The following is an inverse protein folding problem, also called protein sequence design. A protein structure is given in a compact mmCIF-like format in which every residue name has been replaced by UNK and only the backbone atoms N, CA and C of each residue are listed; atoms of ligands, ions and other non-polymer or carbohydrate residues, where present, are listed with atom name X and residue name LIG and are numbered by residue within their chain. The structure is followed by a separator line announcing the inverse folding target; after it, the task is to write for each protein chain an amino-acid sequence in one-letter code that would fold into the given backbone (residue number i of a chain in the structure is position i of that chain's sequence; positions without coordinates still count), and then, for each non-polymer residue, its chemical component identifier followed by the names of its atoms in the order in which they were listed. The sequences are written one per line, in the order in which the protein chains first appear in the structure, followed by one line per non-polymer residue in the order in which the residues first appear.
data_IF_748393417542
#
_entry.id   IF_748393417542
#
_cell.length_a   1.000
_cell.length_b   1.000
_cell.length_c   1.000
_cell.angle_alpha   90.00
_cell.angle_beta   90.00
_cell.angle_gamma   90.00
#
_symmetry.space_group_name_H-M   'P 1'
#
loop_
_entity.id
_entity.type
_entity.pdbx_description
1 polymer ?
#
# COMPACT_ATOMS: atom_id res chain seq x y z
N UNK A 1 -1.51 9.37 -21.62
CA UNK A 1 -0.38 8.84 -20.81
C UNK A 1 -0.41 7.58 -21.49
N UNK A 2 1.02 6.85 -21.41
CA UNK A 2 0.89 5.63 -22.15
C UNK A 2 1.31 4.87 -20.52
N UNK A 3 0.60 3.51 -20.90
CA UNK A 3 1.49 1.98 -19.08
C UNK A 3 0.99 1.10 -19.62
N UNK A 4 1.80 0.03 -19.09
CA UNK A 4 1.30 -1.28 -19.23
C UNK A 4 -0.37 -1.85 -18.58
N UNK A 5 0.36 -0.80 -16.92
CA UNK A 5 -1.19 -1.02 -16.20
C UNK A 5 -1.22 0.05 -15.51
N UNK A 6 -2.82 1.01 -15.92
CA UNK A 6 -2.93 1.76 -15.10
C UNK A 6 -3.67 1.55 -13.33
N UNK A 7 -3.30 2.05 -12.40
CA UNK A 7 -3.67 1.59 -10.79
C UNK A 7 -4.30 2.76 -10.53
N UNK A 8 -6.07 2.59 -10.15
CA UNK A 8 -6.60 3.77 -9.66
C UNK A 8 -6.78 3.55 -7.65
N UNK A 9 -6.16 4.54 -6.99
CA UNK A 9 -6.14 3.91 -5.77
C UNK A 9 -4.11 4.40 -5.35
N UNK A 10 -3.83 5.10 -4.51
CA UNK A 10 -2.69 4.74 -3.39
C UNK A 10 -2.69 4.54 -2.20
N UNK A 11 -3.50 3.75 -1.92
CA UNK A 11 -3.66 2.88 -0.84
C UNK A 11 -3.07 1.41 -0.64
N UNK A 12 -2.57 0.95 0.17
CA UNK A 12 -1.10 0.15 0.43
C UNK A 12 -1.20 -1.19 -0.49
N UNK A 13 -3.16 -1.32 -0.99
CA UNK A 13 -2.82 -2.47 -2.18
C UNK A 13 -2.41 -2.06 -3.51
N UNK A 14 -2.78 -0.90 -3.94
CA UNK A 14 -2.36 -0.60 -4.90
C UNK A 14 -1.19 0.27 -5.19
N UNK A 15 -0.47 0.72 -3.97
CA UNK A 15 0.94 0.62 -3.80
C UNK A 15 1.80 -0.31 -3.77
N UNK A 16 1.40 -1.47 -3.12
CA UNK A 16 2.00 -2.47 -3.16
C UNK A 16 2.29 -3.43 -4.95
N UNK A 17 0.90 -3.37 -5.21
CA UNK A 17 0.78 -3.94 -6.62
C UNK A 17 2.11 -3.18 -7.44
N UNK A 18 1.59 -2.01 -7.38
CA UNK A 18 3.13 -1.32 -8.30
C UNK A 18 4.49 -1.52 -8.19
N UNK A 19 4.40 -2.03 -6.51
CA UNK A 19 5.84 -1.86 -6.25
C UNK A 19 6.37 -3.31 -6.90
N UNK A 20 5.29 -4.57 -6.77
CA UNK A 20 5.95 -5.49 -7.35
C UNK A 20 5.80 -5.65 -8.86
N UNK A 21 4.56 -4.94 -9.53
CA UNK A 21 5.11 -4.72 -10.96
C UNK A 21 6.36 -4.38 -11.29
N UNK A 22 6.86 -3.13 -10.38
CA UNK A 22 8.40 -3.05 -10.79
C UNK A 22 9.27 -3.68 -10.75
N UNK A 23 9.34 -4.48 -9.92
CA UNK A 23 9.95 -5.50 -9.52
C UNK A 23 10.27 -6.34 -11.00
N UNK A 24 9.45 -6.58 -11.58
CA UNK A 24 9.09 -6.98 -13.20
C UNK A 24 9.22 -6.68 -13.81
N UNK A 25 9.68 -5.53 -13.83
CA UNK A 25 10.07 -4.62 -15.38
C UNK A 25 8.62 -3.92 -15.96
N UNK A 26 7.26 -4.28 -15.32
CA UNK A 26 6.53 -3.72 -15.58
C UNK A 26 6.17 -2.63 -15.12
N UNK A 27 5.55 -1.64 -16.82
CA UNK A 27 5.16 -0.20 -16.41
C UNK A 27 3.53 -0.14 -15.71
N UNK A 28 3.55 0.86 -14.71
CA UNK A 28 3.00 1.21 -13.82
C UNK A 28 2.47 2.69 -14.00
N UNK A 29 1.14 3.15 -14.29
CA UNK A 29 0.72 4.53 -13.37
C UNK A 29 -0.41 4.17 -12.25
N UNK A 30 -0.31 5.29 -11.28
CA UNK A 30 -0.71 4.88 -10.16
C UNK A 30 -1.46 6.57 -9.90
N UNK A 31 -2.55 7.00 -9.79
CA UNK A 31 -3.58 7.84 -9.74
C UNK A 31 -4.32 7.89 -8.45
N UNK A 32 -4.68 9.07 -7.42
CA UNK A 32 -5.39 8.72 -6.16
C UNK A 32 -5.74 10.16 -6.06
N UNK A 33 -6.84 10.19 -5.51
CA UNK A 33 -7.84 11.18 -5.86
C UNK A 33 -7.76 12.35 -4.18
N UNK A 34 -6.72 11.76 -3.02
CA UNK A 34 -6.24 12.46 -2.29
C UNK A 34 -4.93 12.76 -1.97
N UNK A 35 -4.70 13.80 -1.31
CA UNK A 35 -3.51 14.35 -1.43
C UNK A 35 -2.43 13.17 -0.64
N UNK A 36 -1.48 13.56 -1.04
CA UNK A 36 -0.03 12.74 -0.41
C UNK A 36 -0.18 13.03 1.14
N UNK A 37 -0.54 14.15 1.51
CA UNK A 37 -0.49 14.14 3.10
C UNK A 37 -1.71 13.60 3.44
N UNK A 38 -2.72 13.40 3.21
CA UNK A 38 -4.15 13.18 3.60
C UNK A 38 -3.77 11.23 3.43
N UNK A 39 -2.98 10.78 2.69
CA UNK A 39 -2.95 9.31 2.53
C UNK A 39 -1.60 8.32 3.46
N UNK A 40 -0.92 9.70 3.91
CA UNK A 40 0.18 9.38 4.37
C UNK A 40 -0.07 9.74 6.00
N UNK A 41 -1.17 10.52 6.40
CA UNK A 41 -1.39 10.62 8.05
C UNK A 41 -2.60 10.01 8.25
N UNK A 42 -3.75 9.32 7.15
CA UNK A 42 -4.56 8.81 7.50
C UNK A 42 -4.02 7.50 8.66
N UNK A 43 -4.39 7.74 9.51
CA UNK A 43 -4.66 6.49 10.66
C UNK A 43 -4.95 5.43 10.62
N UNK A 44 -4.76 4.11 10.69
CA UNK A 44 -5.72 3.10 10.52
C UNK A 44 -4.90 1.79 11.42
N UNK A 45 -5.54 0.95 11.08
CA UNK A 45 -4.71 0.01 12.21
C UNK A 45 -2.79 -0.52 12.24
N UNK A 46 -2.19 -1.25 12.82
CA UNK A 46 -0.97 -1.15 13.30
C UNK A 46 -0.69 -2.47 13.34
N UNK A 47 -1.09 -3.66 13.11
CA UNK A 47 -1.10 -4.87 13.52
C UNK A 47 -0.54 -5.70 12.33
N UNK A 48 0.63 -6.15 11.82
CA UNK A 48 0.95 -6.19 10.54
C UNK A 48 1.71 -8.21 11.04
N UNK A 49 0.50 -9.22 10.11
CA UNK A 49 0.93 -10.30 10.25
C UNK A 49 2.70 -10.79 10.09
N UNK A 50 3.57 -11.78 10.99
CA UNK A 50 4.76 -12.08 10.05
C UNK A 50 5.00 -12.35 8.62
N UNK A 51 3.94 -12.92 8.12
CA UNK A 51 4.37 -13.05 6.89
C UNK A 51 4.21 -11.72 6.11
N UNK A 52 3.32 -11.21 6.40
CA UNK A 52 3.03 -9.79 5.94
C UNK A 52 4.33 -8.99 5.67
N UNK A 53 5.05 -8.68 6.95
CA UNK A 53 6.36 -8.15 7.29
C UNK A 53 7.50 -8.76 7.00
N UNK A 54 7.33 -10.02 7.00
CA UNK A 54 8.34 -10.79 5.95
C UNK A 54 8.57 -10.16 4.55
N UNK A 55 7.59 -9.96 3.88
CA UNK A 55 7.45 -9.64 2.70
C UNK A 55 7.39 -8.33 2.30
N UNK A 56 6.89 -7.41 3.12
CA UNK A 56 7.37 -6.06 2.82
C UNK A 56 8.93 -5.64 2.88
N UNK A 57 9.76 -6.90 3.60
CA UNK A 57 11.40 -6.69 3.38
C UNK A 57 11.82 -7.33 2.19
N UNK A 58 10.96 -8.33 1.83
CA UNK A 58 11.43 -8.93 0.47
C UNK A 58 11.35 -8.53 -0.81
N UNK A 59 10.11 -7.31 -0.25
CA UNK A 59 9.72 -6.10 -1.82
C UNK A 59 10.74 -5.29 -1.49
N UNK A 60 11.73 -4.79 -0.30
CA UNK A 60 13.13 -3.90 -0.30
C UNK A 60 11.72 -2.59 0.35
N UNK A 61 11.20 -2.60 1.20
CA UNK A 61 10.14 -1.65 1.85
C UNK A 61 10.07 -1.58 3.51
N UNK A 62 10.77 -3.13 3.87
CA UNK A 62 10.53 -3.13 5.46
C UNK A 62 11.59 -2.99 5.87
N UNK A 63 12.67 -1.79 5.40
CA UNK A 63 13.71 -1.43 6.47
C UNK A 63 13.32 -0.38 7.58
N UNK A 64 12.56 0.30 7.28
CA UNK A 64 12.08 1.05 8.64
C UNK A 64 11.15 0.55 9.47
N UNK A 65 10.35 -0.36 8.82
CA UNK A 65 10.13 -1.08 9.69
C UNK A 65 10.51 -2.70 10.61
N UNK A 66 11.68 -2.65 10.15
CA UNK A 66 12.41 -3.50 11.21
C UNK A 66 12.85 -2.77 12.38
N UNK A 67 13.51 -1.06 12.15
CA UNK A 67 14.35 -0.72 13.02
C UNK A 67 13.26 0.02 13.99
N UNK A 68 12.00 0.16 13.68
CA UNK A 68 10.87 1.60 14.47
C UNK A 68 9.79 0.23 14.96
N UNK A 69 9.73 -0.69 13.94
CA UNK A 69 8.15 -1.93 14.00
C UNK A 69 8.31 -2.62 15.93
N UNK A 70 7.46 -2.40 16.47
CA UNK A 70 7.60 -3.46 17.61
C UNK A 70 7.32 -4.87 17.64
N UNK A 71 8.38 -5.95 18.17
CA UNK A 71 7.65 -7.08 17.77
C UNK A 71 6.55 -7.62 19.23
N UNK A 72 5.45 -8.10 18.77
CA UNK A 72 4.48 -8.96 19.96
C UNK A 72 4.39 -10.50 19.40
N UNK A 73 4.58 -11.05 20.73
CA UNK A 73 4.68 -12.96 20.81
C UNK A 73 3.19 -13.30 20.90
N UNK A 74 1.99 -12.12 21.13
CA UNK A 74 0.77 -12.66 21.32
C UNK A 74 -0.28 -11.41 21.62
N UNK A 75 -1.29 -11.35 22.29
CA UNK A 75 -2.43 -10.72 22.76
C UNK A 75 -2.91 -10.96 23.52
N UNK A 76 -3.36 -9.90 24.83
CA UNK A 76 -4.38 -10.75 25.46
C UNK A 76 -6.09 -10.20 25.02
N UNK A 77 -6.74 -11.20 25.56
CA UNK A 77 -8.15 -11.12 24.33
C UNK A 77 -9.27 -10.84 25.95
N UNK A 78 -9.86 -9.86 26.26
CA UNK A 78 -10.87 -9.30 27.46
C UNK A 78 -11.94 -10.33 26.58
N UNK A 79 -12.84 -10.95 27.65
CA UNK A 79 -13.67 -11.39 27.09
C UNK A 79 -14.70 -11.44 29.02
N UNK A 80 -15.87 -11.22 29.13
CA UNK A 80 -16.58 -11.36 30.07
C UNK A 80 -16.05 -10.78 31.41
N UNK A 81 -14.93 -9.59 31.26
CA UNK A 81 -14.09 -8.88 31.96
C UNK A 81 -13.01 -9.70 32.11
N UNK A 82 -12.45 -10.97 32.18
CA UNK A 82 -10.98 -11.94 32.02
C UNK A 82 -10.43 -11.38 31.02
N UNK A 83 -9.27 -11.53 31.17
CA UNK A 83 -8.19 -11.39 30.46
C UNK A 83 -7.71 -12.69 29.88
N UNK A 84 -7.54 -12.97 28.80
CA UNK A 84 -7.08 -14.62 28.07
C UNK A 84 -5.89 -14.37 27.21
N UNK A 85 -4.90 -14.60 27.10
CA UNK A 85 -3.67 -14.47 26.99
C UNK A 85 -3.39 -15.62 25.22
N UNK A 86 -3.59 -15.04 24.56
CA UNK A 86 -3.02 -15.97 23.14
C UNK A 86 -1.30 -15.69 22.82
N UNK A 87 -0.85 -16.55 23.20
CA UNK A 87 0.31 -16.66 23.58
C UNK A 87 1.40 -17.44 21.81
N UNK A 88 1.23 -16.37 20.81
CA UNK A 88 1.54 -16.90 19.58
C UNK A 88 3.06 -17.79 19.24
N UNK A 89 3.51 -17.79 20.51
CA UNK A 89 4.98 -18.13 20.22
C UNK A 89 4.78 -20.05 20.81
N UNK A 90 3.95 -19.69 21.76
CA UNK A 90 3.44 -21.37 22.74
C UNK A 90 2.83 -21.80 21.47
N UNK A 91 2.09 -21.63 20.81
CA UNK A 91 1.05 -21.55 19.77
C UNK A 91 1.15 -22.21 18.39
N UNK A 92 1.87 -21.39 17.69
CA UNK A 92 2.23 -21.11 16.26
C UNK A 92 4.17 -21.09 16.19
N UNK A 93 4.92 -20.55 16.64
CA UNK A 93 6.11 -19.96 16.54
C UNK A 93 6.47 -18.62 15.67
N UNK A 94 5.10 -17.86 16.18
CA UNK A 94 5.18 -17.11 15.13
C UNK A 94 5.62 -15.37 16.08
N UNK A 95 5.08 -14.21 15.15
CA UNK A 95 5.43 -12.92 16.13
C UNK A 95 4.10 -12.22 15.30
N UNK A 96 3.87 -10.81 15.99
CA UNK A 96 3.45 -9.66 14.69
C UNK A 96 4.46 -8.53 14.85
N UNK A 97 3.97 -7.97 13.89
CA UNK A 97 4.58 -6.45 14.21
C UNK A 97 3.81 -5.33 14.36
N UNK A 98 3.90 -4.72 15.85
CA UNK A 98 3.32 -3.01 15.35
C UNK A 98 3.77 -1.87 14.75
N UNK A 99 3.28 -2.09 13.48
CA UNK A 99 3.57 -1.20 12.58
C UNK A 99 2.23 -0.22 12.14
N UNK A 100 2.25 1.07 11.96
CA UNK A 100 0.89 1.50 11.42
C UNK A 100 0.62 1.41 9.89
N UNK A 101 -0.34 1.13 10.05
CA UNK A 101 -1.07 1.06 8.44
C UNK A 101 -0.37 2.41 7.51
N UNK A 102 -0.73 3.50 7.50
CA UNK A 102 -0.08 4.76 7.37
C UNK A 102 1.53 4.95 7.21
N UNK A 103 2.61 4.10 7.89
CA UNK A 103 3.73 3.94 7.65
C UNK A 103 4.09 3.01 6.75
N UNK A 104 3.56 2.14 6.43
CA UNK A 104 3.56 0.96 5.46
C UNK A 104 3.52 2.19 4.40
N UNK A 105 2.35 2.72 4.11
CA UNK A 105 2.01 4.18 2.99
C UNK A 105 3.08 4.92 2.57
N UNK A 106 3.85 5.58 3.40
CA UNK A 106 4.95 6.33 3.19
C UNK A 106 5.82 5.55 3.03
N UNK A 107 6.33 4.39 3.35
CA UNK A 107 7.64 3.64 2.83
C UNK A 107 7.09 3.19 1.39
N UNK A 108 6.39 2.71 0.77
CA UNK A 108 5.78 2.55 -0.20
C UNK A 108 5.79 3.95 -0.99
N UNK A 109 4.94 5.22 -0.77
CA UNK A 109 4.96 6.07 -1.36
C UNK A 109 6.40 6.78 -1.84
N UNK A 110 7.62 6.32 -0.94
CA UNK A 110 9.12 7.19 -0.90
C UNK A 110 9.71 6.33 -1.84
N UNK A 111 9.48 5.14 -1.68
CA UNK A 111 10.09 3.97 -2.40
C UNK A 111 9.53 4.27 -4.44
N UNK A 112 8.17 4.38 -4.58
CA UNK A 112 7.40 4.57 -5.43
C UNK A 112 8.00 6.26 -6.79
N UNK A 113 8.16 6.56 -5.31
CA UNK A 113 9.13 8.28 -6.06
C UNK A 113 11.08 8.28 -5.92
N UNK A 114 11.05 7.48 -5.48
CA UNK A 114 13.03 6.82 -5.75
C UNK A 114 12.97 6.33 -6.61
N UNK A 115 11.65 5.30 -7.14
CA UNK A 115 12.48 4.50 -8.22
C UNK A 115 11.73 5.37 -9.56
N UNK A 116 11.16 6.79 -9.50
CA UNK A 116 10.80 8.06 -10.84
C UNK A 116 10.04 7.72 -10.91
N UNK A 117 8.64 6.73 -10.49
CA UNK A 117 7.79 5.80 -11.41
C UNK A 117 6.55 6.96 -10.77
N UNK A 118 5.74 7.05 -12.00
CA UNK A 118 4.41 7.60 -11.97
C UNK A 118 3.68 7.43 -11.10
N UNK A 119 3.10 8.46 -10.28
CA UNK A 119 2.37 8.84 -8.96
C UNK A 119 1.73 9.89 -8.86
N UNK A 120 -0.02 10.06 -9.29
CA UNK A 120 -0.52 11.52 -9.60
C UNK A 120 -1.24 11.67 -8.23
N UNK A 121 -1.71 12.68 -7.40
CA UNK A 121 -2.13 13.04 -6.42
C UNK A 121 -3.27 13.69 -6.95
N UNK A 122 -4.51 14.16 -5.70
CA UNK A 122 -5.41 14.96 -6.47
C UNK A 122 -6.21 14.86 -7.33
N UNK A 123 -6.08 13.89 -8.00
CA UNK A 123 -7.10 13.00 -9.59
C UNK A 123 -8.43 13.31 -9.18
N UNK A 124 -9.19 13.88 -9.79
CA UNK A 124 -10.87 13.72 -9.94
C UNK A 124 -11.63 13.20 -11.45
N UNK A 125 -13.21 12.70 -11.15
CA UNK A 125 -13.36 12.85 -12.44
C UNK A 125 -13.28 11.74 -12.81
N UNK A 126 -12.62 10.55 -12.23
CA UNK A 126 -12.00 9.07 -12.61
C UNK A 126 -13.08 8.10 -13.43
N UNK A 127 -12.60 7.83 -14.81
CA UNK A 127 -13.48 7.38 -15.42
C UNK A 127 -12.78 5.64 -16.11
N UNK A 128 -13.25 4.54 -16.00
CA UNK A 128 -12.63 3.35 -16.41
C UNK A 128 -13.47 3.54 -17.71
N UNK A 129 -12.98 3.18 -19.15
CA UNK A 129 -13.52 2.97 -20.33
C UNK A 129 -13.15 1.99 -21.16
N UNK A 130 -13.52 1.10 -21.95
CA UNK A 130 -13.30 0.25 -22.91
C UNK A 130 -12.67 -0.73 -22.64
N UNK A 131 -12.79 -0.99 -21.15
CA UNK A 131 -12.45 -2.38 -20.52
C UNK A 131 -12.67 -4.09 -21.39
N UNK A 132 -13.58 -3.90 -22.06
CA UNK A 132 -14.16 -5.15 -22.89
C UNK A 132 -13.04 -4.96 -24.55
N UNK A 133 -12.26 -4.02 -24.78
CA UNK A 133 -11.86 -4.06 -26.08
C UNK A 133 -10.59 -4.18 -25.99
N UNK A 134 -9.42 -3.83 -26.83
CA UNK A 134 -7.68 -3.96 -26.64
C UNK A 134 -7.03 -2.55 -26.40
N UNK A 135 -8.07 -1.82 -26.04
CA UNK A 135 -7.57 -0.36 -25.62
C UNK A 135 -8.43 0.09 -24.39
N UNK A 136 -8.30 -0.35 -23.12
CA UNK A 136 -9.02 0.12 -22.23
C UNK A 136 -8.29 1.38 -21.88
N UNK A 137 -8.71 2.45 -21.31
CA UNK A 137 -8.76 3.32 -20.89
C UNK A 137 -9.13 3.98 -19.69
N UNK A 138 -8.23 4.65 -18.44
CA UNK A 138 -9.03 5.60 -17.54
C UNK A 138 -8.48 7.32 -17.92
N UNK A 139 -9.64 7.37 -18.02
CA UNK A 139 -9.65 8.82 -18.52
C UNK A 139 -9.94 9.73 -16.64
N UNK A 140 -9.38 11.05 -16.32
CA UNK A 140 -9.30 11.63 -14.88
C UNK A 140 -9.21 13.33 -14.79
N UNK A 141 -9.38 13.88 -14.60
CA UNK A 141 -8.85 15.51 -14.49
C UNK A 141 -8.02 15.44 -13.10
N UNK A 142 -7.14 15.91 -13.56
CA UNK A 142 -5.75 16.57 -13.01
C UNK A 142 -5.33 18.12 -13.29
N UNK A 143 -4.86 18.85 -12.18
CA UNK A 143 -4.53 20.43 -12.19
C UNK A 143 -5.75 21.25 -13.26
N UNK A 144 -6.99 20.75 -13.37
CA UNK A 144 -8.12 21.39 -14.21
C UNK A 144 -7.92 20.84 -15.38
N UNK A 145 -6.88 19.64 -15.65
CA UNK A 145 -7.03 19.42 -16.86
C UNK A 145 -7.39 17.92 -17.13
N UNK A 146 -8.05 17.59 -18.45
CA UNK A 146 -8.99 16.21 -18.60
C UNK A 146 -6.94 15.69 -19.36
N UNK A 147 -7.24 14.45 -18.85
CA UNK A 147 -5.66 13.41 -19.16
C UNK A 147 -6.37 12.01 -19.25
N UNK A 148 -5.95 11.30 -20.34
CA UNK A 148 -5.57 9.62 -20.43
C UNK A 148 -4.63 8.85 -20.02
N UNK A 149 -4.76 7.98 -19.33
CA UNK A 149 -4.08 6.84 -19.24
C UNK A 149 -4.82 5.47 -20.76
N UNK A 150 -3.49 5.15 -21.32
CA UNK A 150 -4.24 4.27 -22.33
C UNK A 150 -3.08 3.08 -22.30
#
# INVERSE_FOLDING_TARGET
MRTQVGIIGAGPAGLMLARLLHLQGIESIIIENRSRDYIENRIRAGLIEHWAADFLVDVGVGSRMQREGMLHWGINVGINGDLHRLDFKKLVNKRVTIYGQQEVVKDLVERRISDGAPLLFEVDDVTVQDLKTQKPKIRFRHDGRSQEID
#
